data_IF_864208226607
#
_entry.id   IF_864208226607
#
_cell.length_a   1.000
_cell.length_b   1.000
_cell.length_c   1.000
_cell.angle_alpha   90.00
_cell.angle_beta   90.00
_cell.angle_gamma   90.00
#
_symmetry.space_group_name_H-M   'P 1'
#
loop_
_entity.id
_entity.type
_entity.pdbx_description
1 polymer ?
#
# COMPACT_ATOMS: atom_id res chain seq x y z
N UNK A 1 -8.65 24.92 -8.21
CA UNK A 1 -9.36 24.08 -7.19
C UNK A 1 -8.93 22.73 -6.95
N UNK A 2 -7.99 22.38 -7.60
CA UNK A 2 -7.26 20.45 -7.67
C UNK A 2 -6.08 21.06 -6.17
N UNK A 3 -5.10 22.16 -6.04
CA UNK A 3 -4.66 22.37 -5.71
C UNK A 3 -4.78 21.94 -4.22
N UNK A 4 -6.48 22.65 -3.94
CA UNK A 4 -7.10 22.86 -2.44
C UNK A 4 -7.43 21.43 -1.69
N UNK A 5 -7.44 20.38 -2.95
CA UNK A 5 -8.35 18.93 -2.26
C UNK A 5 -7.20 18.36 -2.16
N UNK A 6 -5.91 18.14 -2.23
CA UNK A 6 -4.39 17.71 -2.27
C UNK A 6 -4.09 18.07 -1.05
N UNK A 7 -4.17 19.43 -0.81
CA UNK A 7 -3.71 19.83 0.80
C UNK A 7 -4.68 19.54 1.83
N UNK A 8 -6.15 19.30 1.58
CA UNK A 8 -7.03 18.71 2.55
C UNK A 8 -6.96 17.26 3.04
N UNK A 9 -6.70 16.35 2.16
CA UNK A 9 -6.12 15.38 2.45
C UNK A 9 -5.04 15.22 3.12
N UNK A 10 -3.72 15.81 2.80
CA UNK A 10 -2.82 15.87 3.31
C UNK A 10 -3.13 16.49 5.23
N UNK A 11 -4.27 17.38 4.81
CA UNK A 11 -4.42 17.88 6.22
C UNK A 11 -5.45 17.16 7.20
N UNK A 12 -6.05 16.59 6.45
CA UNK A 12 -6.86 15.19 6.87
C UNK A 12 -5.82 13.98 7.79
N UNK A 13 -5.16 13.34 6.86
CA UNK A 13 -4.02 12.92 7.56
C UNK A 13 -3.17 13.50 8.41
N UNK A 14 -2.11 14.54 8.45
CA UNK A 14 -2.10 15.13 9.68
C UNK A 14 -2.61 15.68 10.58
N UNK A 15 -4.02 15.81 10.60
CA UNK A 15 -5.02 15.82 12.00
C UNK A 15 -5.57 14.80 12.50
N UNK A 16 -5.28 13.51 12.12
CA UNK A 16 -5.61 12.27 12.87
C UNK A 16 -4.37 11.72 13.26
N UNK A 17 -2.99 12.09 12.48
CA UNK A 17 -1.70 12.60 13.09
C UNK A 17 -1.68 13.13 14.83
N UNK A 18 -2.01 14.13 14.46
CA UNK A 18 -1.93 15.31 15.69
C UNK A 18 -2.77 15.08 16.85
N UNK A 19 -4.38 14.78 16.40
CA UNK A 19 -5.07 14.33 17.78
C UNK A 19 -4.31 12.97 18.40
N UNK A 20 -3.47 12.18 17.71
CA UNK A 20 -2.70 11.26 18.65
C UNK A 20 -1.52 12.15 19.87
N UNK A 21 -1.51 13.27 19.85
CA UNK A 21 -0.25 14.42 20.23
C UNK A 21 -0.52 15.27 20.97
N UNK A 22 -1.42 15.48 22.00
CA UNK A 22 -1.85 16.30 22.76
C UNK A 22 -0.58 16.86 24.09
N UNK A 23 0.52 17.78 23.28
CA UNK A 23 1.26 18.63 24.08
C UNK A 23 1.74 19.75 22.51
N UNK A 24 1.34 21.01 22.96
CA UNK A 24 2.52 22.32 22.13
C UNK A 24 1.75 22.33 20.58
N UNK A 25 0.77 23.17 20.67
CA UNK A 25 -0.05 24.10 19.70
C UNK A 25 0.52 25.44 20.02
N UNK A 26 0.80 25.92 19.07
CA UNK A 26 1.36 27.48 18.69
C UNK A 26 0.00 28.55 19.66
N UNK A 27 0.25 29.55 19.99
CA UNK A 27 -1.18 29.97 20.44
C UNK A 27 -1.58 30.84 19.55
N UNK A 28 -0.88 31.12 17.97
CA UNK A 28 -2.04 31.67 17.40
C UNK A 28 -3.50 31.26 16.76
N UNK A 29 -3.31 29.42 16.73
CA UNK A 29 -4.30 28.58 16.08
C UNK A 29 -5.62 28.51 16.73
N UNK A 30 -5.11 28.63 18.24
CA UNK A 30 -6.55 28.58 19.58
C UNK A 30 -7.82 29.81 19.19
N UNK A 31 -8.07 30.98 18.66
CA UNK A 31 -9.56 31.28 18.62
C UNK A 31 -10.28 30.50 17.21
N UNK A 32 -9.18 29.85 16.19
CA UNK A 32 -10.33 29.43 15.17
C UNK A 32 -10.48 28.11 15.55
N UNK A 33 -9.64 26.97 16.51
CA UNK A 33 -10.45 25.96 16.97
C UNK A 33 -11.87 25.88 17.63
N UNK A 34 -12.12 27.40 18.66
CA UNK A 34 -13.41 27.47 19.23
C UNK A 34 -14.51 27.44 18.85
N UNK A 35 -14.43 28.13 17.57
CA UNK A 35 -15.84 27.95 16.70
C UNK A 35 -15.87 27.13 15.85
N UNK A 36 -15.19 25.82 15.44
CA UNK A 36 -15.60 24.63 14.95
C UNK A 36 -16.00 23.78 15.76
N UNK A 37 -15.86 23.34 17.17
CA UNK A 37 -16.40 22.36 18.07
C UNK A 37 -18.26 23.02 18.15
N UNK A 38 -18.53 23.83 18.13
CA UNK A 38 -19.93 24.23 18.18
C UNK A 38 -21.24 23.66 17.20
N UNK A 39 -19.96 23.95 16.12
CA UNK A 39 -20.84 23.20 14.80
C UNK A 39 -20.80 21.20 14.98
N UNK A 40 -19.88 20.94 15.73
CA UNK A 40 -19.67 19.30 15.08
C UNK A 40 -20.63 18.61 16.77
N UNK A 41 -21.05 19.49 17.27
CA UNK A 41 -21.78 18.99 18.88
C UNK A 41 -23.34 19.18 18.11
N UNK A 42 -23.90 19.86 17.17
CA UNK A 42 -25.16 19.89 16.62
C UNK A 42 -25.54 19.05 15.80
N UNK A 43 -24.79 18.44 14.91
CA UNK A 43 -24.67 17.02 14.02
C UNK A 43 -24.66 15.44 14.68
N UNK A 44 -24.28 15.77 16.23
CA UNK A 44 -24.24 14.37 17.05
C UNK A 44 -25.58 14.25 17.63
N UNK A 45 -26.20 15.45 18.21
CA UNK A 45 -27.63 15.46 18.34
C UNK A 45 -28.93 14.72 17.40
N UNK A 46 -29.03 15.02 16.27
CA UNK A 46 -30.06 14.46 15.78
C UNK A 46 -30.09 13.22 15.48
N UNK A 47 -29.08 12.22 16.29
CA UNK A 47 -28.81 10.49 15.51
C UNK A 47 -29.24 10.03 16.23
N UNK A 48 -29.98 9.72 17.27
CA UNK A 48 -30.42 9.09 18.51
C UNK A 48 -31.77 9.64 18.89
N UNK A 49 -32.57 8.90 18.60
CA UNK A 49 -34.34 8.81 18.87
C UNK A 49 -34.99 8.33 17.84
N UNK A 50 -35.00 6.61 18.07
CA UNK A 50 -35.46 5.62 17.29
C UNK A 50 -36.56 4.56 18.81
N UNK A 51 -37.98 4.68 18.85
CA UNK A 51 -38.66 3.95 20.15
C UNK A 51 -38.61 2.16 19.62
N UNK A 52 -38.97 1.63 20.51
CA UNK A 52 -38.97 0.11 20.19
C UNK A 52 -40.44 -0.44 20.18
N UNK A 53 -40.10 -1.69 19.15
CA UNK A 53 -41.17 -2.33 18.12
C UNK A 53 -42.56 -3.18 18.63
N UNK A 54 -43.47 -3.06 17.68
CA UNK A 54 -44.68 -3.91 18.53
C UNK A 54 -45.13 -4.92 16.98
N UNK A 55 -45.68 -5.80 17.83
CA UNK A 55 -45.84 -6.83 16.38
C UNK A 55 -47.25 -6.88 16.00
N UNK A 56 -47.30 -7.76 14.77
CA UNK A 56 -48.38 -8.37 13.87
C UNK A 56 -49.19 -7.75 13.06
N UNK A 57 -49.65 -7.78 11.70
CA UNK A 57 -50.29 -9.01 11.25
C UNK A 57 -50.06 -8.93 9.62
N UNK A 58 -49.95 -10.08 9.14
CA UNK A 58 -50.22 -10.37 7.67
C UNK A 58 -51.43 -9.50 6.99
N UNK A 59 -51.39 -8.77 5.77
CA UNK A 59 -52.33 -8.95 4.34
C UNK A 59 -51.76 -8.90 2.96
N UNK A 60 -51.81 -9.70 2.60
CA UNK A 60 -51.24 -10.03 0.58
C UNK A 60 -52.32 -8.82 -0.08
N UNK A 61 -51.83 -8.16 -1.34
CA UNK A 61 -52.67 -7.97 -2.12
C UNK A 61 -51.55 -7.66 -3.37
N UNK A 62 -51.74 -8.09 -4.55
CA UNK A 62 -51.25 -7.99 -5.87
C UNK A 62 -50.93 -6.70 -6.55
N UNK A 63 -50.22 -7.00 -7.72
CA UNK A 63 -49.59 -6.23 -8.54
C UNK A 63 -50.55 -4.81 -9.16
N UNK A 64 -50.55 -4.23 -9.66
CA UNK A 64 -51.14 -3.38 -11.10
C UNK A 64 -49.84 -2.41 -11.41
N UNK A 65 -49.80 -3.05 -13.01
CA UNK A 65 -48.56 -2.19 -14.13
C UNK A 65 -50.06 -0.98 -14.55
N UNK A 66 -49.55 0.09 -14.39
CA UNK A 66 -50.10 1.55 -15.62
C UNK A 66 -49.38 1.98 -16.11
N UNK A 67 -49.00 2.32 -17.29
CA UNK A 67 -48.36 3.48 -17.82
C UNK A 67 -49.20 4.70 -18.07
N UNK A 68 -49.06 5.90 -18.33
CA UNK A 68 -49.41 6.50 -18.96
C UNK A 68 -49.53 8.14 -18.73
N UNK A 69 -48.62 9.08 -19.27
CA UNK A 69 -48.76 10.35 -19.00
C UNK A 69 -47.51 11.41 -18.88
N UNK A 70 -47.28 11.86 -20.39
CA UNK A 70 -46.54 13.22 -20.79
C UNK A 70 -47.17 14.47 -19.97
N UNK A 71 -46.45 15.29 -19.54
CA UNK A 71 -46.80 16.71 -19.19
C UNK A 71 -45.53 17.31 -19.57
N UNK A 72 -45.65 18.39 -20.69
CA UNK A 72 -44.47 18.96 -21.12
C UNK A 72 -44.65 20.84 -20.19
N UNK A 73 -43.34 21.21 -19.94
CA UNK A 73 -42.94 22.70 -19.58
C UNK A 73 -43.45 23.53 -18.64
N UNK A 74 -42.31 23.78 -17.99
CA UNK A 74 -42.05 25.49 -17.52
C UNK A 74 -41.01 24.92 -17.52
N UNK A 75 -40.13 26.05 -18.22
CA UNK A 75 -38.46 26.53 -18.13
C UNK A 75 -38.70 27.38 -17.06
N UNK A 76 -38.13 27.67 -15.88
CA UNK A 76 -36.72 28.88 -14.89
C UNK A 76 -35.61 28.30 -15.19
N UNK A 77 -35.11 29.37 -16.23
CA UNK A 77 -33.53 29.18 -16.65
C UNK A 77 -32.88 29.50 -15.10
N UNK A 78 -31.70 28.92 -14.70
CA UNK A 78 -31.39 29.03 -13.60
C UNK A 78 -29.41 28.55 -13.69
N UNK A 79 -28.64 29.34 -13.87
CA UNK A 79 -27.48 29.03 -13.84
C UNK A 79 -26.66 27.71 -14.75
N UNK A 80 -25.83 28.13 -16.14
CA UNK A 80 -24.84 27.61 -16.75
C UNK A 80 -23.54 27.76 -15.13
N UNK A 81 -23.66 26.09 -14.63
CA UNK A 81 -22.77 25.60 -13.95
C UNK A 81 -22.65 24.31 -14.59
N UNK A 82 -21.69 24.31 -16.21
CA UNK A 82 -21.53 22.81 -16.60
C UNK A 82 -20.47 22.31 -15.87
N UNK A 83 -20.94 21.57 -15.42
CA UNK A 83 -20.04 20.93 -14.15
C UNK A 83 -20.04 19.85 -14.75
N UNK A 84 -18.56 19.37 -15.54
CA UNK A 84 -18.24 18.43 -16.46
C UNK A 84 -18.21 17.08 -15.36
N UNK A 85 -19.33 16.44 -15.82
CA UNK A 85 -19.14 14.92 -15.13
C UNK A 85 -17.69 14.94 -14.62
N UNK A 86 -17.51 14.06 -13.49
CA UNK A 86 -16.27 13.09 -13.16
C UNK A 86 -15.75 12.26 -14.79
N UNK A 87 -16.95 11.67 -14.91
CA UNK A 87 -17.30 11.02 -16.45
C UNK A 87 -16.08 11.37 -17.68
N UNK A 88 -16.54 12.92 -17.76
CA UNK A 88 -15.94 13.72 -18.90
C UNK A 88 -14.69 13.64 -18.96
N UNK A 89 -13.54 13.60 -17.93
CA UNK A 89 -12.41 13.91 -17.95
C UNK A 89 -11.82 12.29 -18.56
N UNK A 90 -12.25 11.57 -19.01
CA UNK A 90 -12.34 10.26 -19.73
C UNK A 90 -11.55 10.39 -20.86
N UNK A 91 -10.34 9.86 -21.52
CA UNK A 91 -10.21 10.05 -23.17
C UNK A 91 -11.31 9.31 -23.91
N UNK A 92 -11.75 9.57 -24.96
CA UNK A 92 -12.48 9.35 -25.60
C UNK A 92 -12.17 7.44 -26.27
N UNK A 93 -13.02 7.09 -26.72
CA UNK A 93 -13.15 5.52 -26.44
C UNK A 93 -12.43 4.67 -25.35
N UNK A 94 -12.06 5.07 -24.46
CA UNK A 94 -11.81 4.54 -23.16
C UNK A 94 -13.12 3.25 -22.38
N UNK A 95 -12.52 2.54 -22.24
CA UNK A 95 -11.11 1.75 -22.62
C UNK A 95 -11.16 0.99 -23.88
N UNK A 96 -9.63 1.14 -24.14
CA UNK A 96 -9.60 0.87 -25.54
C UNK A 96 -10.17 -1.09 -26.21
N UNK A 97 -9.96 -1.12 -27.34
CA UNK A 97 -10.44 -2.05 -27.41
C UNK A 97 -9.25 -3.15 -27.21
N UNK A 98 -10.34 -4.58 -27.00
CA UNK A 98 -8.82 -5.80 -26.62
C UNK A 98 -7.66 -6.16 -27.51
N UNK A 99 -6.60 -6.60 -27.41
CA UNK A 99 -5.63 -6.61 -28.31
C UNK A 99 -5.50 -8.39 -28.43
N UNK A 100 -4.71 -9.18 -29.35
CA UNK A 100 -4.49 -10.34 -29.26
C UNK A 100 -3.60 -10.84 -27.87
N UNK A 101 -2.97 -9.85 -27.13
CA UNK A 101 -2.15 -10.01 -25.49
C UNK A 101 -3.11 -9.56 -24.74
N UNK A 102 -3.65 -8.37 -24.69
CA UNK A 102 -3.97 -7.63 -23.39
C UNK A 102 -5.45 -6.98 -23.51
N UNK A 103 -6.15 -7.23 -22.77
CA UNK A 103 -7.62 -7.04 -22.36
C UNK A 103 -7.95 -5.91 -21.27
N UNK A 104 -8.59 -4.70 -21.33
CA UNK A 104 -8.61 -3.53 -20.70
C UNK A 104 -10.13 -3.93 -20.17
N UNK A 105 -9.96 -3.39 -18.39
CA UNK A 105 -11.44 -3.54 -17.84
C UNK A 105 -11.37 -2.30 -16.55
N UNK A 106 -12.03 -1.25 -16.83
CA UNK A 106 -12.17 -0.17 -16.16
C UNK A 106 -13.04 -0.11 -14.65
N UNK A 107 -12.31 0.20 -13.77
CA UNK A 107 -12.81 0.84 -12.58
C UNK A 107 -13.05 1.90 -11.69
N UNK A 108 -14.36 2.22 -11.77
CA UNK A 108 -14.31 3.66 -10.88
C UNK A 108 -15.35 3.92 -10.00
N UNK A 109 -15.65 4.38 -9.10
CA UNK A 109 -15.86 4.28 -8.22
C UNK A 109 -16.94 4.97 -8.00
N UNK A 110 -17.33 6.10 -8.73
CA UNK A 110 -18.46 6.97 -9.29
C UNK A 110 -19.57 6.49 -10.33
N UNK A 111 -19.18 5.27 -10.84
CA UNK A 111 -19.68 5.09 -12.05
C UNK A 111 -19.75 5.24 -13.00
N UNK A 112 -18.57 5.85 -13.65
CA UNK A 112 -17.80 6.47 -14.69
C UNK A 112 -17.31 5.24 -16.00
N UNK A 113 -17.53 4.23 -15.10
CA UNK A 113 -16.91 2.41 -15.54
C UNK A 113 -18.00 1.72 -15.63
N UNK A 114 -17.94 0.61 -16.13
CA UNK A 114 -18.57 -0.88 -16.10
C UNK A 114 -18.29 -1.48 -14.78
N UNK A 115 -17.33 -1.45 -13.91
CA UNK A 115 -17.49 -2.21 -12.63
C UNK A 115 -16.98 -0.42 -11.27
N UNK A 116 -17.43 -1.00 -10.82
CA UNK A 116 -17.28 0.59 -9.28
C UNK A 116 -16.62 -0.22 -8.56
N UNK A 117 -16.31 -1.54 -8.08
CA UNK A 117 -14.95 -1.94 -7.33
C UNK A 117 -14.09 -2.85 -7.78
N UNK A 118 -12.99 -2.95 -7.44
CA UNK A 118 -11.78 -3.66 -7.45
C UNK A 118 -11.83 -5.27 -8.20
N UNK A 119 -12.52 -5.73 -6.78
CA UNK A 119 -12.87 -7.17 -7.10
C UNK A 119 -14.44 -7.77 -8.06
N UNK A 120 -15.50 -6.62 -8.59
CA UNK A 120 -15.61 -7.17 -9.23
C UNK A 120 -15.45 -7.58 -10.83
N UNK A 121 -14.30 -6.69 -11.01
CA UNK A 121 -13.33 -6.43 -12.73
C UNK A 121 -12.51 -7.95 -12.59
N UNK A 122 -11.93 -8.07 -11.23
CA UNK A 122 -10.89 -9.17 -10.77
C UNK A 122 -11.64 -10.47 -11.51
N UNK A 123 -13.08 -10.56 -11.02
CA UNK A 123 -14.27 -11.28 -10.94
C UNK A 123 -14.30 -11.67 -12.73
N UNK A 124 -14.51 -11.02 -13.25
CA UNK A 124 -15.15 -10.97 -14.47
C UNK A 124 -13.16 -10.92 -15.84
N UNK A 125 -12.42 -11.00 -15.03
CA UNK A 125 -11.45 -11.59 -16.10
C UNK A 125 -11.52 -13.33 -15.90
N UNK A 126 -10.67 -13.25 -17.42
CA UNK A 126 -10.73 -15.05 -17.85
C UNK A 126 -9.80 -16.05 -16.59
N UNK A 127 -10.31 -16.89 -16.61
CA UNK A 127 -9.28 -17.64 -15.77
C UNK A 127 -8.48 -18.49 -16.59
N UNK A 128 -7.15 -19.01 -16.13
CA UNK A 128 -5.69 -19.07 -17.19
C UNK A 128 -6.11 -18.57 -18.45
N UNK A 129 -6.05 -17.18 -17.99
CA UNK A 129 -5.62 -16.61 -19.72
C UNK A 129 -4.06 -16.28 -19.69
N UNK A 130 -3.96 -16.68 -20.85
CA UNK A 130 -2.75 -16.36 -21.46
C UNK A 130 -2.40 -14.62 -21.67
N UNK A 131 -4.11 -14.26 -22.04
CA UNK A 131 -3.75 -12.54 -22.56
C UNK A 131 -3.86 -11.66 -20.76
N UNK A 132 -2.66 -10.78 -21.13
CA UNK A 132 -2.93 -9.79 -19.35
C UNK A 132 -4.17 -9.28 -19.60
N UNK A 133 -4.69 -9.08 -18.18
CA UNK A 133 -5.61 -8.28 -18.39
C UNK A 133 -5.34 -7.41 -17.23
N UNK A 134 -5.69 -6.09 -18.03
CA UNK A 134 -5.71 -4.83 -17.21
C UNK A 134 -6.81 -4.31 -16.56
N UNK A 135 -6.43 -4.38 -15.25
CA UNK A 135 -7.84 -3.69 -14.02
C UNK A 135 -6.74 -2.21 -14.18
N UNK A 136 -7.74 -1.52 -15.12
CA UNK A 136 -7.85 0.18 -14.80
C UNK A 136 -8.97 0.52 -13.82
N UNK A 137 -7.71 1.33 -12.68
CA UNK A 137 -8.69 1.55 -11.55
C UNK A 137 -8.26 3.22 -11.57
N UNK A 138 -9.06 4.04 -11.75
CA UNK A 138 -9.58 5.21 -11.50
C UNK A 138 -8.96 5.95 -10.00
N UNK A 139 -8.46 7.31 -10.09
CA UNK A 139 -8.72 7.95 -8.39
C UNK A 139 -9.88 7.89 -7.87
N UNK A 140 -8.79 7.56 -6.42
CA UNK A 140 -10.16 7.27 -5.90
C UNK A 140 -9.88 6.10 -4.48
N UNK A 141 -10.04 6.52 -2.90
CA UNK A 141 -10.03 4.94 -2.50
C UNK A 141 -11.71 4.25 -2.43
N UNK A 142 -10.87 2.64 -2.83
CA UNK A 142 -11.57 1.66 -2.70
C UNK A 142 -11.61 0.67 -1.19
N UNK A 143 -12.67 0.97 -0.60
CA UNK A 143 -12.72 0.66 0.72
C UNK A 143 -13.18 -1.09 0.37
N UNK A 144 -12.20 -1.78 0.16
CA UNK A 144 -12.90 -3.17 -0.13
C UNK A 144 -11.93 -4.42 0.17
N UNK A 145 -11.73 -5.32 -0.05
CA UNK A 145 -10.77 -6.48 0.50
C UNK A 145 -10.85 -7.00 -1.13
N UNK A 146 -9.67 -7.60 -1.43
CA UNK A 146 -9.22 -7.76 -2.77
C UNK A 146 -8.52 -8.67 -2.77
N UNK A 147 -8.75 -9.96 -3.79
CA UNK A 147 -7.99 -11.37 -3.52
C UNK A 147 -7.77 -11.37 -5.23
N UNK A 148 -6.57 -11.56 -5.94
CA UNK A 148 -6.04 -12.53 -6.89
C UNK A 148 -5.82 -13.62 -6.74
N UNK A 149 -6.82 -14.27 -7.10
CA UNK A 149 -6.49 -15.94 -7.17
C UNK A 149 -5.48 -16.48 -8.39
N UNK A 150 -5.21 -17.18 -8.01
CA UNK A 150 -3.97 -18.11 -8.49
C UNK A 150 -4.22 -19.14 -9.20
N UNK A 151 -5.73 -19.13 -10.10
CA UNK A 151 -5.87 -19.52 -11.42
C UNK A 151 -6.22 -18.29 -12.42
N UNK A 152 -5.77 -16.79 -12.14
CA UNK A 152 -6.28 -15.66 -12.83
C UNK A 152 -4.70 -15.15 -13.24
N UNK A 153 -3.71 -15.28 -13.73
CA UNK A 153 -2.49 -15.40 -13.80
C UNK A 153 -2.30 -13.98 -15.08
N UNK A 154 -1.76 -13.30 -14.97
CA UNK A 154 -1.29 -12.27 -15.64
C UNK A 154 -2.38 -11.08 -15.30
N UNK A 155 -2.40 -10.28 -14.17
CA UNK A 155 -2.96 -9.36 -13.96
C UNK A 155 -2.71 -8.47 -13.48
N UNK A 156 -3.21 -7.13 -14.10
CA UNK A 156 -2.10 -5.99 -13.78
C UNK A 156 -3.21 -4.87 -13.41
N UNK A 157 -2.89 -4.28 -12.17
CA UNK A 157 -3.78 -2.85 -11.32
C UNK A 157 -3.01 -1.57 -11.83
N UNK A 158 -3.42 -0.97 -12.56
CA UNK A 158 -3.08 0.26 -12.89
C UNK A 158 -3.60 1.36 -12.34
N UNK A 159 -3.60 2.06 -11.56
CA UNK A 159 -3.81 3.01 -10.78
C UNK A 159 -3.65 4.39 -11.08
N UNK A 160 -3.88 5.72 -10.52
CA UNK A 160 -3.42 6.86 -11.14
C UNK A 160 -1.86 7.71 -11.23
N UNK A 161 -1.85 7.12 -9.78
CA UNK A 161 -0.82 7.82 -8.54
C UNK A 161 -0.84 7.11 -7.06
N UNK A 162 0.16 6.93 -6.40
CA UNK A 162 -0.09 5.90 -5.30
C UNK A 162 -0.57 7.03 -4.35
N UNK A 163 -0.70 8.61 -4.51
CA UNK A 163 -1.14 9.28 -3.47
C UNK A 163 -2.75 9.88 -4.05
N UNK A 164 -3.27 9.31 -5.13
CA UNK A 164 -4.27 9.22 -5.83
C UNK A 164 -5.60 8.38 -5.89
N UNK A 165 -5.23 7.11 -6.02
CA UNK A 165 -5.73 5.96 -6.15
C UNK A 165 -4.77 4.62 -5.29
N UNK A 166 -6.19 4.25 -4.39
CA UNK A 166 -5.68 3.28 -3.08
C UNK A 166 -6.82 2.35 -2.65
N UNK A 167 -6.64 1.03 -2.74
CA UNK A 167 -7.30 -0.12 -2.33
C UNK A 167 -7.17 0.19 -0.69
N UNK A 168 -8.14 -0.16 0.26
CA UNK A 168 -8.34 -0.08 1.74
C UNK A 168 -9.02 -0.77 2.16
N UNK A 169 -8.34 -1.80 3.38
CA UNK A 169 -9.49 -2.56 4.51
C UNK A 169 -8.52 -1.50 5.41
N UNK A 170 -9.16 -3.15 6.27
CA UNK A 170 -8.59 -2.66 8.20
C UNK A 170 -8.78 -3.55 8.99
N UNK A 171 -8.38 -5.48 9.14
CA UNK A 171 -8.05 -6.23 9.32
C UNK A 171 -7.14 -5.94 10.32
N UNK A 172 -7.11 -6.96 11.24
CA UNK A 172 -6.09 -7.00 12.10
C UNK A 172 -6.02 -8.69 12.37
N UNK A 173 -4.74 -9.59 12.57
CA UNK A 173 -4.80 -10.87 12.37
C UNK A 173 -5.63 -11.03 13.56
N UNK A 174 -6.64 -10.52 14.78
CA UNK A 174 -7.43 -11.10 15.42
C UNK A 174 -8.64 -10.74 14.65
N UNK A 175 -9.41 -10.01 13.96
CA UNK A 175 -10.36 -10.05 13.32
C UNK A 175 -10.42 -10.98 11.91
N UNK A 176 -9.21 -11.57 11.49
CA UNK A 176 -9.01 -12.33 10.49
C UNK A 176 -8.91 -13.60 10.88
N UNK A 177 -8.65 -14.10 12.01
CA UNK A 177 -8.05 -15.50 12.41
C UNK A 177 -6.85 -15.45 11.79
N UNK A 178 -5.64 -14.75 11.82
CA UNK A 178 -4.32 -14.73 11.62
C UNK A 178 -3.87 -13.75 10.68
N UNK A 179 -2.68 -13.44 10.81
CA UNK A 179 -1.68 -12.35 10.01
C UNK A 179 -2.28 -12.36 8.54
N UNK A 180 -2.12 -14.14 8.16
CA UNK A 180 -1.48 -14.03 7.03
C UNK A 180 -3.32 -13.84 5.84
N UNK A 181 -4.34 -13.51 6.95
CA UNK A 181 -5.71 -13.49 6.42
C UNK A 181 -6.26 -12.04 6.60
N UNK A 182 -4.86 -11.17 7.51
CA UNK A 182 -5.61 -9.52 7.53
C UNK A 182 -5.15 -8.50 6.05
N UNK A 183 -4.42 -9.20 5.15
CA UNK A 183 -4.19 -8.42 3.89
C UNK A 183 -5.50 -8.16 3.06
N UNK A 184 -5.37 -6.50 3.17
CA UNK A 184 -6.65 -5.35 2.65
C UNK A 184 -6.24 -6.23 1.09
N UNK A 185 -5.10 -6.58 0.51
CA UNK A 185 -4.94 -7.41 -0.77
C UNK A 185 -4.34 -8.52 -0.62
N UNK A 186 -4.56 -9.56 -1.38
CA UNK A 186 -4.02 -10.90 -1.13
C UNK A 186 -3.77 -11.13 -2.63
N UNK A 187 -2.32 -11.42 -3.16
CA UNK A 187 -1.79 -11.50 -4.26
C UNK A 187 -1.38 -13.23 -4.53
N UNK A 188 -2.51 -14.36 -4.89
CA UNK A 188 -1.95 -15.36 -5.24
C UNK A 188 -1.27 -15.41 -6.43
N UNK A 189 -1.66 -14.74 -7.72
CA UNK A 189 -1.74 -14.62 -9.06
C UNK A 189 -0.29 -14.34 -9.90
N UNK A 190 0.61 -15.89 -10.57
CA UNK A 190 1.50 -15.37 -11.32
C UNK A 190 1.56 -13.96 -12.17
N UNK A 191 3.04 -13.56 -12.73
CA UNK A 191 2.36 -12.42 -13.38
C UNK A 191 2.29 -11.22 -12.91
N UNK A 192 1.64 -10.94 -11.44
CA UNK A 192 1.08 -9.94 -11.50
C UNK A 192 1.93 -8.43 -11.47
N UNK A 193 1.17 -7.57 -11.97
CA UNK A 193 1.60 -5.80 -11.72
C UNK A 193 0.88 -5.10 -11.37
N UNK A 194 1.61 -4.37 -10.42
CA UNK A 194 0.92 -3.10 -10.04
C UNK A 194 2.02 -1.99 -10.01
N UNK A 195 1.15 -1.01 -10.95
CA UNK A 195 1.28 0.55 -11.00
C UNK A 195 0.79 1.47 -10.74
N UNK A 196 1.44 2.69 -10.24
CA UNK A 196 1.30 3.91 -9.75
C UNK A 196 -0.35 3.92 -8.64
N UNK A 197 -0.51 3.05 -7.59
CA UNK A 197 -1.49 2.77 -6.87
C UNK A 197 -1.19 2.58 -5.46
N UNK A 198 -1.82 2.35 -4.40
CA UNK A 198 -1.51 2.57 -2.83
C UNK A 198 -2.50 1.21 -2.57
N UNK A 199 -1.85 0.67 -1.73
CA UNK A 199 -2.11 -0.94 -0.90
C UNK A 199 -2.39 0.13 0.53
N UNK A 200 -3.10 -0.41 1.23
CA UNK A 200 -3.23 0.32 2.58
C UNK A 200 -4.09 -0.32 3.54
N UNK A 201 -3.46 -1.23 4.89
CA UNK A 201 -4.47 -1.64 6.21
C UNK A 201 -4.70 -0.52 6.77
N UNK A 202 -6.04 0.12 7.22
CA UNK A 202 -6.23 1.32 8.10
C UNK A 202 -6.42 1.09 9.49
N UNK A 203 -5.59 -0.45 10.14
CA UNK A 203 -6.24 -0.61 11.16
C UNK A 203 -5.39 0.21 12.29
N UNK A 204 -5.97 0.19 13.62
CA UNK A 204 -5.36 1.33 14.89
C UNK A 204 -3.91 0.65 14.99
N UNK A 205 -3.06 1.43 14.93
CA UNK A 205 -1.63 1.46 14.97
C UNK A 205 -1.76 0.73 16.70
N UNK A 206 -0.92 -0.84 16.89
CA UNK A 206 -0.50 -1.13 17.92
C UNK A 206 0.19 -0.53 18.95
N UNK A 207 -0.49 -0.54 20.24
CA UNK A 207 0.82 -0.50 21.25
C UNK A 207 1.63 -1.70 21.51
N UNK A 208 2.88 -1.33 22.48
CA UNK A 208 3.50 -1.99 22.77
C UNK A 208 2.77 -3.03 23.66
N UNK A 209 2.49 -4.31 23.04
CA UNK A 209 2.01 -5.44 23.86
C UNK A 209 1.13 -6.16 23.46
N UNK A 210 0.13 -5.42 22.62
CA UNK A 210 -1.08 -5.76 21.85
C UNK A 210 -1.07 -7.07 21.36
N UNK A 211 -1.81 -7.65 21.31
CA UNK A 211 -2.14 -9.23 20.78
C UNK A 211 -2.85 -8.84 19.81
N UNK A 212 -2.47 -10.02 18.35
CA UNK A 212 -3.50 -9.93 17.42
C UNK A 212 -3.48 -8.51 16.80
N UNK A 213 -2.62 -7.39 16.81
CA UNK A 213 -2.74 -6.27 16.04
C UNK A 213 -1.90 -6.12 15.00
N UNK A 214 -1.25 -7.19 14.01
CA UNK A 214 -0.65 -7.20 13.11
C UNK A 214 -1.90 -6.85 11.94
N UNK A 215 -1.59 -6.36 10.81
CA UNK A 215 -2.68 -5.29 9.91
C UNK A 215 -2.03 -5.67 8.61
N UNK A 216 -2.01 -6.63 7.82
CA UNK A 216 -1.41 -6.81 6.04
C UNK A 216 -2.20 -5.32 5.01
N UNK A 217 -1.31 -4.74 4.76
CA UNK A 217 -1.68 -3.88 3.87
C UNK A 217 -1.56 -4.48 2.51
N UNK A 218 -0.77 -5.55 1.88
CA UNK A 218 -0.77 -7.04 0.95
C UNK A 218 -0.43 -7.82 1.39
N UNK A 219 -0.21 -8.77 0.79
CA UNK A 219 0.32 -9.95 0.95
C UNK A 219 0.54 -10.65 -0.77
N UNK A 220 1.87 -10.55 -1.31
CA UNK A 220 2.05 -11.20 -2.06
C UNK A 220 2.84 -12.96 -1.91
N UNK A 221 1.89 -13.38 -3.13
CA UNK A 221 2.34 -15.63 -3.05
C UNK A 221 2.58 -15.83 -4.09
N UNK A 222 2.27 -15.43 -4.79
CA UNK A 222 2.58 -15.31 -6.45
C UNK A 222 3.87 -15.17 -7.07
N UNK A 223 4.45 -16.08 -7.88
CA UNK A 223 5.90 -15.69 -8.39
C UNK A 223 5.54 -14.68 -10.06
N UNK A 224 7.33 -13.75 -9.73
CA UNK A 224 6.98 -13.50 -10.68
C UNK A 224 6.12 -11.83 -10.60
N UNK A 225 5.93 -10.89 -9.87
CA UNK A 225 5.10 -9.99 -9.31
C UNK A 225 6.12 -8.86 -9.18
N UNK A 226 5.60 -7.70 -9.94
CA UNK A 226 6.58 -6.52 -9.69
C UNK A 226 5.35 -5.34 -10.03
N UNK A 227 6.05 -4.03 -9.21
CA UNK A 227 5.30 -2.70 -8.85
C UNK A 227 6.15 -1.83 -8.62
N UNK A 228 5.76 -0.95 -9.75
CA UNK A 228 6.09 0.36 -10.09
C UNK A 228 5.56 1.56 -9.38
N UNK A 229 6.19 2.37 -8.71
CA UNK A 229 5.92 3.68 -8.22
C UNK A 229 4.29 3.11 -7.32
N UNK A 230 4.46 2.47 -6.60
CA UNK A 230 3.42 1.96 -5.71
C UNK A 230 3.69 2.28 -4.00
N UNK A 231 2.42 2.43 -3.73
CA UNK A 231 2.40 2.97 -2.20
C UNK A 231 1.94 1.99 -1.47
N UNK A 232 2.63 1.75 0.02
CA UNK A 232 2.14 0.62 1.04
C UNK A 232 2.39 1.19 2.36
N UNK A 233 0.91 0.87 3.04
CA UNK A 233 0.99 1.61 4.07
C UNK A 233 0.13 0.81 5.34
N UNK A 234 1.06 0.72 6.49
CA UNK A 234 -0.01 0.21 7.12
C UNK A 234 0.47 0.61 8.71
N UNK A 235 0.72 -0.19 9.87
CA UNK A 235 1.90 -0.03 11.00
C UNK A 235 2.92 -1.50 10.99
N UNK A 236 2.08 -2.79 12.09
CA UNK A 236 3.29 -3.30 12.14
C UNK A 236 2.56 -4.54 10.77
N UNK A 237 3.53 -5.32 10.32
CA UNK A 237 2.89 -6.12 9.26
C UNK A 237 3.05 -5.82 7.88
N UNK A 238 3.42 -4.67 7.37
CA UNK A 238 2.73 -3.99 6.33
C UNK A 238 2.13 -4.59 4.78
N UNK A 239 3.88 -4.87 4.87
CA UNK A 239 4.10 -5.53 3.52
C UNK A 239 4.45 -6.76 3.56
N UNK A 240 3.12 -7.94 3.33
CA UNK A 240 3.92 -9.38 3.51
C UNK A 240 4.41 -10.17 2.37
N UNK A 241 5.60 -9.91 1.67
CA UNK A 241 6.01 -10.36 0.57
C UNK A 241 6.64 -11.82 0.85
N UNK A 242 5.28 -12.80 1.02
CA UNK A 242 5.19 -13.87 1.73
C UNK A 242 6.43 -15.33 0.62
N UNK A 243 6.04 -14.91 -0.36
CA UNK A 243 7.09 -16.43 -1.52
C UNK A 243 6.50 -15.88 -2.85
N UNK A 244 7.93 -16.28 -3.80
CA UNK A 244 8.26 -16.26 -5.24
C UNK A 244 8.98 -15.04 -5.26
N UNK A 245 9.43 -15.11 -6.66
CA UNK A 245 10.19 -13.63 -7.06
C UNK A 245 9.74 -12.76 -7.27
N UNK A 246 9.72 -11.22 -7.01
CA UNK A 246 9.27 -10.01 -6.72
C UNK A 246 10.29 -9.31 -7.06
N UNK A 247 9.50 -8.10 -7.43
CA UNK A 247 10.48 -6.60 -7.71
C UNK A 247 9.77 -5.67 -7.64
N UNK A 248 10.11 -4.65 -6.96
CA UNK A 248 10.07 -2.99 -6.28
C UNK A 248 10.68 -1.94 -6.73
N UNK A 249 9.87 -1.41 -7.54
CA UNK A 249 10.95 -0.07 -8.06
C UNK A 249 9.94 1.57 -7.93
N UNK A 250 11.15 2.69 -7.02
CA UNK A 250 10.11 3.85 -7.10
C UNK A 250 9.04 3.89 -6.08
N UNK A 251 8.75 2.56 -5.54
CA UNK A 251 7.87 2.41 -4.84
C UNK A 251 7.83 3.45 -3.12
N UNK A 252 6.99 3.74 -2.50
CA UNK A 252 6.90 3.75 -0.87
C UNK A 252 6.69 3.15 0.12
N UNK A 253 7.21 2.33 0.96
CA UNK A 253 6.73 1.38 1.79
C UNK A 253 7.06 1.61 3.20
N UNK A 254 5.79 2.12 3.76
CA UNK A 254 5.63 2.69 5.72
C UNK A 254 5.09 1.85 6.19
N UNK A 255 5.90 1.86 8.13
CA UNK A 255 5.00 0.72 8.62
C UNK A 255 5.73 0.97 10.53
N UNK A 256 5.87 0.39 10.96
CA UNK A 256 6.79 0.03 12.17
C UNK A 256 7.33 -1.26 12.84
N UNK A 257 6.87 -1.77 13.01
CA UNK A 257 7.31 -3.29 12.76
C UNK A 257 7.28 -4.68 12.16
N UNK A 258 8.29 -5.09 11.82
CA UNK A 258 8.75 -5.94 10.76
C UNK A 258 7.68 -5.32 9.78
N UNK A 259 7.53 -4.02 8.81
CA UNK A 259 6.76 -3.92 7.92
C UNK A 259 7.08 -4.07 6.50
N UNK A 260 7.95 -4.68 6.30
CA UNK A 260 8.49 -5.76 5.01
C UNK A 260 8.76 -6.98 6.01
N UNK A 261 8.04 -8.31 5.42
CA UNK A 261 8.30 -9.46 5.80
C UNK A 261 7.74 -10.69 4.88
N UNK A 262 8.38 -11.67 4.98
CA UNK A 262 8.42 -13.11 4.22
C UNK A 262 9.42 -13.79 4.21
N UNK A 263 9.46 -14.58 2.99
CA UNK A 263 10.21 -15.68 2.80
C UNK A 263 10.01 -15.01 1.19
N UNK A 264 9.93 -14.37 0.22
CA UNK A 264 10.49 -13.63 -0.68
C UNK A 264 11.64 -13.70 -1.38
N UNK A 265 12.04 -13.94 -2.54
CA UNK A 265 13.25 -13.55 -3.19
C UNK A 265 13.09 -12.62 -4.11
N UNK A 266 12.96 -11.29 -3.40
CA UNK A 266 12.96 -9.82 -3.76
C UNK A 266 14.07 -8.98 -3.89
N UNK A 267 13.71 -7.96 -4.88
CA UNK A 267 14.92 -6.91 -5.90
C UNK A 267 13.67 -5.07 -5.02
N UNK A 268 14.10 -4.72 -4.05
CA UNK A 268 13.95 -3.85 -3.88
C UNK A 268 14.73 -2.49 -4.83
N UNK A 269 14.16 -1.90 -5.86
CA UNK A 269 14.98 -0.72 -6.47
C UNK A 269 14.66 0.83 -6.12
N UNK A 270 15.59 1.67 -5.34
CA UNK A 270 14.93 2.89 -5.38
C UNK A 270 13.92 3.14 -4.78
N UNK A 271 13.65 2.40 -3.73
CA UNK A 271 12.78 2.57 -2.89
C UNK A 271 12.83 3.36 -1.63
N UNK A 272 11.31 3.63 -0.79
CA UNK A 272 11.54 5.00 0.06
C UNK A 272 11.04 3.88 1.13
N UNK A 273 11.32 3.47 2.51
CA UNK A 273 11.46 2.58 3.19
C UNK A 273 10.98 4.04 4.86
N UNK A 274 9.94 4.09 5.00
CA UNK A 274 9.42 5.19 6.26
C UNK A 274 9.08 4.51 7.43
N UNK A 275 9.46 4.10 8.34
CA UNK A 275 9.56 4.44 9.76
C UNK A 275 8.17 4.86 10.32
N UNK A 276 7.05 4.45 10.47
CA UNK A 276 6.22 5.40 11.71
C UNK A 276 5.99 4.55 13.14
N UNK A 277 7.20 4.54 13.80
CA UNK A 277 7.22 4.40 15.02
C UNK A 277 7.58 5.30 15.68
N UNK A 278 6.88 4.89 17.03
CA UNK A 278 6.95 6.34 17.55
C UNK A 278 8.53 6.72 18.16
N UNK A 279 8.18 8.72 18.49
CA UNK A 279 9.89 8.80 18.78
C UNK A 279 10.47 8.38 20.12
N UNK A 280 11.74 8.04 19.98
CA UNK A 280 12.18 7.66 21.41
C UNK A 280 13.15 8.80 21.65
N UNK A 281 13.17 8.85 22.82
CA UNK A 281 14.04 10.11 23.70
C UNK A 281 15.41 10.01 23.92
N UNK A 282 16.08 10.40 23.56
CA UNK A 282 17.68 10.64 23.56
C UNK A 282 18.32 9.89 24.98
N UNK A 283 19.09 9.19 24.61
CA UNK A 283 19.62 7.77 25.45
C UNK A 283 18.62 6.88 25.92
N UNK A 284 17.73 6.71 25.36
CA UNK A 284 16.58 5.51 25.31
C UNK A 284 17.41 4.49 24.45
N UNK A 285 17.13 3.01 24.96
CA UNK A 285 17.61 1.56 24.06
C UNK A 285 16.41 1.14 23.67
N UNK A 286 15.14 1.54 24.08
CA UNK A 286 13.90 0.65 23.62
C UNK A 286 14.20 0.63 22.20
N UNK A 287 13.68 -0.44 21.41
CA UNK A 287 13.18 -0.60 19.94
C UNK A 287 11.79 -0.96 19.63
N UNK A 288 11.42 0.18 18.75
CA UNK A 288 9.95 -0.06 18.79
C UNK A 288 9.74 0.38 16.81
N UNK A 289 10.73 -0.06 16.19
CA UNK A 289 10.40 -0.40 15.08
C UNK A 289 11.43 -1.42 14.35
N UNK A 290 10.84 -2.18 13.22
CA UNK A 290 11.96 -2.89 12.59
C UNK A 290 11.48 -2.67 10.65
N UNK A 291 12.58 -2.52 9.98
CA UNK A 291 12.33 -2.66 8.59
C UNK A 291 11.66 -3.78 8.28
N UNK A 292 12.73 -4.70 8.75
CA UNK A 292 12.71 -6.07 7.71
C UNK A 292 12.01 -7.28 8.51
N UNK A 293 11.61 -8.07 8.71
CA UNK A 293 11.39 -9.51 9.24
C UNK A 293 11.25 -10.85 7.66
N UNK A 294 12.46 -11.54 7.84
CA UNK A 294 13.00 -12.29 6.11
C UNK A 294 12.64 -13.89 6.87
N UNK A 295 11.72 -14.87 6.28
CA UNK A 295 11.80 -15.88 6.60
C UNK A 295 12.51 -17.01 6.12
N UNK A 296 13.59 -16.57 5.63
CA UNK A 296 14.09 -18.05 4.92
C UNK A 296 14.49 -19.06 6.38
N UNK A 297 14.15 -19.97 6.08
CA UNK A 297 14.66 -21.60 7.08
C UNK A 297 15.66 -22.22 6.75
N UNK A 298 15.71 -22.41 5.84
CA UNK A 298 17.31 -23.15 5.25
C UNK A 298 18.14 -22.73 4.64
N UNK A 299 19.34 -23.66 4.32
CA UNK A 299 20.29 -23.13 3.29
C UNK A 299 19.86 -23.07 1.92
N UNK A 300 18.89 -24.09 1.99
CA UNK A 300 18.78 -24.64 0.33
C UNK A 300 17.54 -24.01 -0.04
N UNK A 301 17.20 -22.94 0.34
CA UNK A 301 16.26 -21.77 -0.05
C UNK A 301 16.94 -20.68 -0.34
N UNK A 302 16.89 -20.28 -1.71
CA UNK A 302 17.30 -19.16 -2.47
C UNK A 302 16.64 -18.13 -2.18
N UNK A 303 15.84 -17.72 -1.21
CA UNK A 303 15.08 -16.47 -0.96
C UNK A 303 15.98 -15.58 0.03
N UNK A 304 15.25 -13.98 -0.25
CA UNK A 304 15.98 -13.32 0.43
C UNK A 304 15.71 -11.49 0.11
N UNK A 305 15.77 -10.57 0.84
CA UNK A 305 15.65 -9.57 0.58
C UNK A 305 16.89 -8.87 0.15
N UNK A 306 16.68 -7.88 -1.38
CA UNK A 306 17.99 -7.15 -1.50
C UNK A 306 17.15 -5.79 -1.52
N UNK A 307 17.78 -5.00 -1.11
CA UNK A 307 17.27 -3.08 -0.99
C UNK A 307 18.57 -2.87 -1.72
N UNK A 308 18.06 -2.18 -2.68
CA UNK A 308 19.40 -1.82 -3.91
C UNK A 308 19.04 -0.06 -4.33
N UNK A 309 19.82 1.16 -3.82
CA UNK A 309 19.77 2.06 -4.08
C UNK A 309 18.71 2.74 -3.04
N UNK A 310 18.00 2.40 -1.94
CA UNK A 310 16.95 2.93 -1.08
C UNK A 310 17.02 3.77 -0.47
N UNK A 311 16.04 4.19 0.59
CA UNK A 311 16.47 5.18 1.25
C UNK A 311 15.62 4.81 2.99
N UNK A 312 16.04 4.63 3.68
CA UNK A 312 15.08 4.23 5.23
C UNK A 312 15.48 5.82 6.04
N UNK A 313 14.17 6.15 6.66
CA UNK A 313 14.13 7.37 7.35
C UNK A 313 12.56 7.36 7.91
N UNK A 314 12.26 8.27 8.58
CA UNK A 314 10.94 8.29 9.33
C UNK A 314 11.25 8.79 11.03
N UNK A 315 10.63 8.09 12.27
CA UNK A 315 11.02 8.09 13.06
C UNK A 315 10.55 6.40 13.74
N UNK A 316 11.33 7.14 15.38
CA UNK A 316 11.26 5.91 16.13
C UNK A 316 13.21 5.53 16.27
N UNK A 317 12.80 4.61 17.02
CA UNK A 317 14.48 3.51 16.54
C UNK A 317 14.09 2.49 16.58
N UNK A 318 15.16 2.01 15.25
CA UNK A 318 14.62 1.04 14.58
C UNK A 318 15.93 0.07 14.09
N UNK A 319 15.17 -1.37 13.82
CA UNK A 319 16.65 -2.09 13.18
C UNK A 319 16.03 -2.36 12.02
N UNK A 320 17.36 -2.56 11.21
CA UNK A 320 17.27 -2.58 9.88
C UNK A 320 16.56 -4.26 9.72
N UNK A 321 16.48 -5.17 10.28
CA UNK A 321 16.25 -6.26 10.63
C UNK A 321 16.16 -7.14 11.43
N UNK A 322 15.08 -8.45 11.75
CA UNK A 322 15.17 -9.25 12.63
C UNK A 322 14.98 -10.62 11.72
N UNK A 323 16.10 -11.35 12.29
CA UNK A 323 15.84 -13.25 12.05
C UNK A 323 14.71 -13.73 12.42
N UNK A 324 13.53 -13.47 11.78
CA UNK A 324 11.98 -14.37 11.62
C UNK A 324 12.10 -15.81 11.72
N UNK A 325 13.33 -16.45 10.92
CA UNK A 325 13.75 -17.56 10.52
C UNK A 325 14.99 -17.56 11.12
N UNK A 326 15.85 -18.82 11.38
CA UNK A 326 17.11 -19.21 11.60
C UNK A 326 17.86 -18.91 10.28
N UNK A 327 17.75 -18.77 8.82
CA UNK A 327 18.28 -18.21 7.48
C UNK A 327 18.22 -16.93 6.84
N UNK A 328 17.43 -16.19 7.73
CA UNK A 328 17.36 -14.89 7.17
C UNK A 328 18.23 -14.11 6.51
N UNK A 329 17.71 -13.73 5.30
CA UNK A 329 18.60 -13.18 4.75
C UNK A 329 18.20 -11.78 3.80
N UNK A 330 19.07 -10.65 4.43
CA UNK A 330 19.01 -9.18 4.20
C UNK A 330 19.91 -9.05 3.43
N UNK A 331 20.13 -8.35 2.44
CA UNK A 331 20.97 -6.91 2.00
C UNK A 331 20.61 -5.60 1.78
N UNK A 332 21.06 -4.62 2.05
CA UNK A 332 20.92 -3.66 1.75
C UNK A 332 22.46 -3.15 1.33
N UNK A 333 22.03 -2.75 -0.22
CA UNK A 333 23.17 -1.69 -1.41
C UNK A 333 23.13 -0.72 -1.45
N UNK A 334 24.28 0.36 -1.65
CA UNK A 334 23.68 1.63 -1.74
C UNK A 334 22.68 2.57 -1.30
N UNK A 335 22.22 1.87 -0.06
CA UNK A 335 21.01 2.69 0.85
C UNK A 335 21.75 3.73 2.10
N UNK A 336 20.66 5.04 1.68
CA UNK A 336 20.84 5.95 2.92
C UNK A 336 20.30 5.87 3.79
N UNK A 337 20.23 5.45 5.14
CA UNK A 337 19.85 5.51 6.39
C UNK A 337 19.96 6.61 6.97
N UNK A 338 18.82 7.21 7.91
CA UNK A 338 19.04 8.19 8.52
C UNK A 338 19.23 8.04 10.49
N UNK A 339 19.46 8.56 11.02
CA UNK A 339 20.12 8.55 12.81
C UNK A 339 19.04 7.91 13.09
N UNK A 340 17.66 7.31 12.58
CA UNK A 340 16.95 6.37 13.37
C UNK A 340 17.18 4.72 13.44
N UNK A 341 18.04 4.59 13.17
CA UNK A 341 18.50 3.12 12.51
C UNK A 341 19.57 2.95 14.16
N UNK A 342 19.06 2.15 14.59
CA UNK A 342 19.76 1.86 15.89
C UNK A 342 21.19 1.06 15.54
N UNK A 343 22.14 1.22 16.32
CA UNK A 343 23.76 1.30 16.14
C UNK A 343 23.93 -0.28 16.27
N UNK A 344 22.86 -0.84 17.09
CA UNK A 344 23.64 -2.66 16.80
C UNK A 344 22.85 -3.27 15.06
N UNK A 345 22.14 -2.24 14.03
CA UNK A 345 21.55 -2.90 12.83
C UNK A 345 20.39 -3.89 13.01
N UNK A 346 20.78 -5.22 13.78
CA UNK A 346 19.83 -6.16 13.39
C UNK A 346 19.89 -6.39 14.56
N UNK A 347 18.62 -8.02 14.37
CA UNK A 347 18.33 -8.77 15.82
C UNK A 347 18.26 -10.18 14.88
N UNK A 348 19.09 -10.86 15.67
CA UNK A 348 18.52 -12.81 15.49
C UNK A 348 17.67 -12.85 16.32
N UNK A 349 16.64 -12.56 16.37
CA UNK A 349 15.54 -12.83 17.46
C UNK A 349 16.13 -13.59 19.03
N UNK A 350 17.44 -12.57 19.48
CA UNK A 350 17.75 -13.27 20.61
C UNK A 350 18.00 -14.73 20.67
N UNK A 351 18.78 -15.18 19.67
CA UNK A 351 19.04 -16.71 19.56
C UNK A 351 20.44 -16.61 18.96
N UNK A 352 21.64 -17.09 19.63
CA UNK A 352 22.37 -16.88 19.26
C UNK A 352 22.80 -18.30 18.32
N UNK A 353 22.22 -19.03 18.04
CA UNK A 353 22.21 -20.11 17.31
C UNK A 353 22.45 -19.38 15.82
N UNK A 354 21.54 -18.94 15.66
CA UNK A 354 21.44 -17.97 14.46
C UNK A 354 22.32 -17.33 14.33
N UNK A 355 23.48 -16.97 14.56
CA UNK A 355 24.46 -15.69 14.22
C UNK A 355 25.40 -16.20 13.08
N UNK A 356 25.36 -17.54 13.08
CA UNK A 356 26.44 -18.62 11.69
C UNK A 356 25.48 -18.69 10.25
N UNK A 357 24.07 -18.87 10.89
CA UNK A 357 22.90 -18.66 9.77
C UNK A 357 22.29 -17.84 9.35
N UNK A 358 22.53 -16.52 9.31
CA UNK A 358 21.76 -15.35 9.36
C UNK A 358 22.68 -14.92 8.32
N UNK A 359 22.47 -14.32 7.10
CA UNK A 359 22.59 -13.36 6.07
C UNK A 359 22.63 -11.84 5.93
N UNK A 360 23.38 -10.99 6.78
CA UNK A 360 22.89 -9.84 7.08
C UNK A 360 23.84 -8.52 6.61
N UNK A 361 23.84 -8.65 5.37
CA UNK A 361 24.75 -7.55 4.32
C UNK A 361 24.38 -5.85 4.56
N UNK A 362 25.73 -5.57 4.25
CA UNK A 362 25.73 -3.96 4.46
C UNK A 362 26.50 -3.73 3.08
N UNK A 363 26.18 -2.96 2.22
CA UNK A 363 27.32 -2.82 0.95
C UNK A 363 27.39 -1.41 0.71
N UNK A 364 28.39 -0.15 0.51
CA UNK A 364 28.16 0.81 -0.10
C UNK A 364 27.18 1.94 0.91
N UNK A 365 26.39 1.32 1.84
CA UNK A 365 25.33 2.52 2.66
C UNK A 365 25.86 3.48 3.39
N UNK A 366 25.26 4.65 2.79
CA UNK A 366 25.68 6.17 3.89
C UNK A 366 24.47 6.41 4.64
N UNK A 367 25.25 7.97 5.14
CA UNK A 367 24.39 8.46 6.02
C UNK A 367 24.53 8.42 7.24
N UNK A 368 24.02 9.14 8.21
CA UNK A 368 23.88 9.03 10.08
C UNK A 368 23.83 7.47 10.66
N UNK A 369 22.83 6.69 9.90
CA UNK A 369 22.73 5.58 10.19
C UNK A 369 23.04 4.34 9.92
N UNK A 370 24.15 4.57 8.75
CA UNK A 370 25.23 3.61 8.31
C UNK A 370 26.24 3.31 8.99
N UNK A 371 26.66 3.83 9.60
CA UNK A 371 27.98 3.78 10.89
C UNK A 371 27.85 1.93 11.21
N UNK A 372 28.64 1.66 10.44
CA UNK A 372 28.84 -0.01 11.26
C UNK A 372 29.63 -0.29 12.53
N UNK A 373 30.38 0.73 12.49
CA UNK A 373 31.12 0.50 14.19
C UNK A 373 30.91 -0.17 15.60
N UNK A 374 29.44 -0.21 15.43
CA UNK A 374 28.91 -0.99 16.53
C UNK A 374 27.94 -1.60 16.21
N UNK A 375 27.59 -2.43 15.38
CA UNK A 375 26.65 -3.59 14.45
C UNK A 375 26.95 -4.95 15.04
N UNK A 376 25.82 -5.79 15.64
CA UNK A 376 26.51 -6.78 16.05
C UNK A 376 27.05 -7.91 15.01
N UNK A 377 28.01 -8.61 16.03
CA UNK A 377 28.76 -9.17 15.35
C UNK A 377 28.50 -10.53 14.15
N UNK A 378 27.51 -10.30 13.51
CA UNK A 378 27.07 -11.36 12.17
C UNK A 378 26.58 -10.07 11.20
N UNK A 379 26.64 -8.83 11.89
CA UNK A 379 26.66 -8.27 10.29
C UNK A 379 28.13 -8.23 9.59
N UNK A 380 27.56 -8.05 7.95
CA UNK A 380 28.55 -8.57 7.41
C UNK A 380 28.57 -7.26 6.46
N UNK A 381 29.66 -6.16 6.84
CA UNK A 381 30.22 -5.04 5.61
C UNK A 381 31.27 -6.04 4.34
N UNK A 382 30.22 -5.81 2.93
CA UNK A 382 30.51 -6.56 1.87
C UNK A 382 31.36 -6.02 1.44
N UNK A 383 32.14 -6.28 0.87
CA UNK A 383 33.19 -6.12 -0.71
C UNK A 383 32.26 -6.02 -1.73
N UNK A 384 33.10 -5.85 -3.13
CA UNK A 384 32.24 -6.21 -4.22
C UNK A 384 31.90 -7.69 -4.50
N UNK A 385 33.34 -8.35 -4.18
CA UNK A 385 32.48 -9.79 -4.60
C UNK A 385 31.83 -10.49 -3.94
N UNK A 386 31.58 -10.11 -2.92
CA UNK A 386 30.44 -10.86 -1.49
C UNK A 386 29.03 -10.04 -2.27
N UNK A 387 29.02 -8.76 -2.36
CA UNK A 387 28.06 -8.21 -3.41
C UNK A 387 27.63 -8.13 -4.11
N UNK A 388 28.19 -8.76 -5.44
CA UNK A 388 27.91 -8.95 -6.60
C UNK A 388 26.74 -9.82 -6.89
N UNK A 389 26.60 -10.57 -6.10
CA UNK A 389 25.46 -11.36 -6.40
C UNK A 389 24.00 -11.09 -6.39
N UNK A 390 24.43 -10.11 -5.34
CA UNK A 390 22.83 -9.60 -4.69
C UNK A 390 22.09 -8.78 -5.26
N UNK A 391 23.50 -7.78 -6.07
CA UNK A 391 22.83 -6.47 -6.58
C UNK A 391 23.09 -6.21 -8.23
N UNK A 392 22.62 -7.46 -9.07
CA UNK A 392 22.05 -7.53 -10.23
C UNK A 392 20.48 -8.16 -10.23
N UNK A 393 19.85 -7.56 -11.06
CA UNK A 393 18.02 -8.57 -11.26
C UNK A 393 18.45 -9.87 -11.84
N UNK A 394 19.42 -10.36 -11.87
CA UNK A 394 19.62 -11.88 -11.89
C UNK A 394 19.49 -12.21 -10.71
N UNK A 395 19.76 -11.79 -9.57
CA UNK A 395 19.52 -11.77 -8.25
C UNK A 395 17.59 -12.32 -8.11
N UNK A 396 17.00 -12.18 -8.82
CA UNK A 396 15.25 -12.68 -9.20
C UNK A 396 15.42 -13.13 -10.85
N UNK A 397 16.36 -13.87 -11.15
CA UNK A 397 16.44 -14.09 -12.51
C UNK A 397 15.35 -12.67 -13.42
N UNK A 398 15.32 -11.96 -13.11
CA UNK A 398 14.12 -10.90 -13.80
C UNK A 398 14.19 -10.91 -15.64
N UNK A 399 15.87 -11.37 -15.97
CA UNK A 399 15.28 -11.52 -17.42
C UNK A 399 15.02 -12.44 -18.29
N UNK A 400 14.20 -13.92 -16.78
CA UNK A 400 13.01 -14.83 -17.41
C UNK A 400 11.80 -14.43 -17.56
N UNK A 401 11.43 -13.32 -17.10
CA UNK A 401 10.29 -13.16 -16.52
C UNK A 401 9.60 -11.39 -16.32
N UNK A 402 11.02 -10.41 -16.07
CA UNK A 402 10.69 -9.57 -15.68
C UNK A 402 10.30 -8.15 -16.89
N UNK A 403 8.99 -8.07 -17.08
CA UNK A 403 8.62 -7.04 -18.26
C UNK A 403 8.74 -5.64 -17.62
N UNK A 404 9.60 -5.17 -19.11
CA UNK A 404 9.73 -3.46 -19.18
C UNK A 404 8.94 -2.74 -18.77
N UNK A 405 9.48 -1.63 -17.85
CA UNK A 405 8.16 -0.69 -16.95
C UNK A 405 8.05 -0.29 -18.52
N UNK A 406 6.84 -0.28 -19.16
CA UNK A 406 5.93 0.18 -20.26
C UNK A 406 5.39 1.83 -19.54
N UNK A 407 5.45 2.79 -20.54
CA UNK A 407 5.33 4.17 -20.21
C UNK A 407 3.88 4.34 -20.85
N UNK A 408 3.83 3.99 -21.88
CA UNK A 408 3.09 4.41 -23.13
C UNK A 408 1.51 4.09 -22.01
N UNK A 409 1.58 3.13 -21.28
CA UNK A 409 -0.29 2.92 -21.09
C UNK A 409 -0.61 4.05 -19.53
N UNK A 410 0.80 5.05 -19.31
CA UNK A 410 0.92 6.36 -18.59
C UNK A 410 0.46 7.41 -19.34
N UNK A 411 0.94 7.15 -20.44
CA UNK A 411 0.44 8.70 -21.55
C UNK A 411 -1.12 8.14 -22.22
N UNK A 412 -1.89 8.71 -21.68
CA UNK A 412 -3.36 9.02 -21.99
C UNK A 412 -2.53 10.91 -21.69
N UNK A 413 -2.80 11.69 -23.25
CA UNK A 413 -2.31 13.13 -23.37
C UNK A 413 -3.31 14.09 -22.39
N UNK A 414 -2.52 14.28 -21.48
CA UNK A 414 -3.00 15.19 -20.71
C UNK A 414 -2.80 16.50 -21.87
N UNK A 415 -4.38 16.64 -21.81
CA UNK A 415 -4.88 17.84 -23.26
C UNK A 415 -4.10 19.00 -23.35
N UNK A 416 -3.19 18.52 -24.37
CA UNK A 416 -2.44 19.71 -24.86
C UNK A 416 -3.13 21.00 -24.67
N UNK A 417 -2.48 21.56 -23.72
CA UNK A 417 -2.53 23.17 -23.29
C UNK A 417 -2.50 23.88 -24.65
N UNK A 418 -3.03 24.20 -25.67
CA UNK A 418 -3.17 25.23 -27.09
C UNK A 418 -1.98 26.29 -26.54
N UNK A 419 -1.09 26.73 -26.60
CA UNK A 419 -0.09 27.77 -26.36
C UNK A 419 -0.40 27.96 -27.90
N UNK A 420 -1.05 28.64 -27.61
CA UNK A 420 -0.76 29.38 -29.02
C UNK A 420 0.11 30.96 -29.18
N UNK A 421 0.54 31.36 -30.40
CA UNK A 421 1.58 31.79 -30.55
C UNK A 421 1.56 33.54 -29.85
#
# INVERSE_FOLDING_TARGET
>A
MANLKAAFLVLVVAIFSSMASTHFLNPLILPYLKAFTKSAALAAATFFSWPPPLLLTRKAVSCYHRHHGRHGHHHRGNGNNTGASVCDSFPPDFPPPDTPTTAILCVDRNGCCNFTTVQSAIDAAPILSPKRTIIWINSGIYYEKVMVARNKPNITFQGQGYASTAIVWNDTANSSHGTFYSGSVQVFSSNFIAKNISFMNVAPIPKPGDVGAQAVAIRIAGDQAAFWGCGFFGAQDTLHDDRGRHYFRDCYIQGSIDFIFGDGRSFYENCQLISIASPVAAGQKVINGVVTAHGRASNDENTGFVFYNCSIGGTGRVWLGRAWRPFSRVVFAYTTMTDIIATEGWNDFNDPTRDQSVFYGEYMCSGSGANTSTRVPFDQLLNDTQAAPFINLSFIDAEQWLQPFDTQLILLPLASSSRTY
#
